data_IF_913376881433
#
_entry.id   IF_913376881433
#
_cell.length_a   1.000
_cell.length_b   1.000
_cell.length_c   1.000
_cell.angle_alpha   90.00
_cell.angle_beta   90.00
_cell.angle_gamma   90.00
#
_symmetry.space_group_name_H-M   'P 1'
#
loop_
_entity.id
_entity.type
_entity.pdbx_description
1 polymer ?
#
# COMPACT_ATOMS: atom_id res chain seq x y z
N UNK A 1 -15.06 -30.90 -2.32
CA UNK A 1 -15.62 -29.21 -2.73
C UNK A 1 -15.42 -28.81 -1.79
N UNK A 2 -13.94 -28.10 -1.84
CA UNK A 2 -13.43 -27.13 -0.58
C UNK A 2 -12.32 -26.25 -1.17
N UNK A 3 -12.12 -26.70 -2.67
CA UNK A 3 -10.94 -25.72 -3.37
C UNK A 3 -11.05 -24.24 -3.76
N UNK A 4 -12.43 -23.85 -3.45
CA UNK A 4 -12.71 -22.30 -3.92
C UNK A 4 -13.16 -21.42 -3.29
N UNK A 5 -12.97 -21.92 -1.87
CA UNK A 5 -13.76 -20.48 -1.21
C UNK A 5 -12.13 -19.86 -0.33
N UNK A 6 -10.90 -20.92 -0.68
CA UNK A 6 -9.48 -19.43 -0.15
C UNK A 6 -9.59 -18.76 -0.85
N UNK A 7 -9.22 -19.26 -2.49
CA UNK A 7 -8.42 -18.38 -3.89
C UNK A 7 -9.68 -17.30 -4.01
N UNK A 8 -11.12 -17.36 -3.35
CA UNK A 8 -12.22 -16.64 -3.74
C UNK A 8 -11.80 -14.78 -2.52
N UNK A 9 -11.23 -15.59 -0.95
CA UNK A 9 -10.92 -14.02 -0.05
C UNK A 9 -9.79 -13.70 -0.44
N UNK A 10 -8.62 -14.66 -1.11
CA UNK A 10 -7.54 -13.92 -1.79
C UNK A 10 -7.33 -13.29 -3.05
N UNK A 11 -8.61 -13.20 -3.60
CA UNK A 11 -9.10 -12.71 -4.79
C UNK A 11 -9.90 -11.16 -4.37
N UNK A 12 -10.44 -11.37 -3.25
CA UNK A 12 -11.46 -9.73 -2.77
C UNK A 12 -10.12 -9.42 -1.97
N UNK A 13 -9.29 -9.86 -1.58
CA UNK A 13 -8.57 -8.85 -1.22
C UNK A 13 -7.25 -8.62 -2.34
N UNK A 14 -7.34 -8.76 -3.26
CA UNK A 14 -6.43 -8.33 -4.33
C UNK A 14 -7.52 -7.16 -5.43
N UNK A 15 -8.82 -7.77 -5.73
CA UNK A 15 -9.87 -6.93 -6.11
C UNK A 15 -10.25 -5.66 -5.16
N UNK A 16 -10.14 -5.49 -4.26
CA UNK A 16 -10.27 -4.74 -3.20
C UNK A 16 -9.66 -3.70 -3.01
N UNK A 17 -8.48 -3.28 -4.20
CA UNK A 17 -7.36 -2.72 -3.01
C UNK A 17 -5.92 -2.42 -4.40
N UNK A 18 -6.29 -2.67 -5.13
CA UNK A 18 -4.85 -2.96 -6.05
C UNK A 18 -5.07 -2.74 -7.77
N UNK A 19 -6.13 -3.02 -8.06
CA UNK A 19 -6.32 -2.55 -9.95
C UNK A 19 -6.77 -1.39 -10.31
N UNK A 20 -7.75 -0.77 -9.33
CA UNK A 20 -8.55 0.55 -9.56
C UNK A 20 -7.36 1.66 -9.20
N UNK A 21 -7.03 1.56 -8.30
CA UNK A 21 -5.80 2.64 -7.83
C UNK A 21 -4.55 2.52 -8.79
N UNK A 22 -4.08 1.39 -9.15
CA UNK A 22 -2.92 1.39 -9.97
C UNK A 22 -2.76 1.68 -11.59
N UNK A 23 -4.73 1.72 -11.97
CA UNK A 23 -5.10 2.38 -13.26
C UNK A 23 -4.91 4.29 -13.19
N UNK A 24 -5.88 4.06 -11.72
CA UNK A 24 -6.01 5.52 -11.72
C UNK A 24 -4.51 6.36 -11.81
N UNK A 25 -3.64 5.87 -11.16
CA UNK A 25 -1.85 6.24 -10.86
C UNK A 25 -1.53 6.24 -12.44
N UNK A 26 -2.15 5.61 -13.38
CA UNK A 26 -1.45 5.45 -14.66
C UNK A 26 -2.31 6.80 -15.65
N UNK A 27 -3.48 7.02 -15.31
CA UNK A 27 -4.29 7.92 -16.13
C UNK A 27 -3.04 8.71 -15.91
N UNK A 28 -2.79 10.06 -15.52
CA UNK A 28 -2.29 11.56 -16.02
C UNK A 28 -1.05 11.15 -16.77
N UNK A 29 0.13 9.81 -16.46
CA UNK A 29 0.64 9.72 -17.46
C UNK A 29 -0.03 9.11 -19.00
N UNK A 30 -1.45 8.92 -18.90
CA UNK A 30 -2.03 8.69 -20.38
C UNK A 30 -2.26 10.37 -20.95
N UNK A 31 -2.92 11.25 -20.33
CA UNK A 31 -3.12 12.01 -20.24
C UNK A 31 -1.93 13.32 -21.08
N UNK A 32 -0.89 13.01 -19.88
CA UNK A 32 0.51 13.77 -20.27
C UNK A 32 0.70 13.60 -22.12
N UNK A 33 0.67 12.60 -22.63
CA UNK A 33 1.37 11.38 -23.98
C UNK A 33 0.30 12.32 -24.99
N UNK A 34 -1.29 12.62 -24.26
CA UNK A 34 -2.52 13.05 -25.41
C UNK A 34 -1.72 14.70 -25.47
N UNK A 35 -1.76 15.49 -24.23
CA UNK A 35 -1.48 16.70 -24.68
C UNK A 35 -0.11 16.97 -24.72
N UNK A 36 1.07 16.19 -24.66
CA UNK A 36 2.14 16.71 -25.65
C UNK A 36 1.97 16.33 -26.75
N UNK A 37 1.10 15.14 -27.29
CA UNK A 37 0.48 15.39 -28.85
C UNK A 37 0.12 16.35 -29.36
N UNK A 38 -0.77 16.83 -28.36
CA UNK A 38 -2.04 17.99 -28.84
C UNK A 38 -0.84 19.19 -29.44
N UNK A 39 0.38 19.51 -28.13
CA UNK A 39 1.31 20.88 -28.59
C UNK A 39 2.11 20.45 -29.28
N UNK A 40 2.36 19.09 -29.64
CA UNK A 40 3.32 19.30 -30.82
C UNK A 40 2.46 19.75 -31.95
N UNK A 41 1.26 19.04 -32.28
CA UNK A 41 0.71 19.20 -33.51
C UNK A 41 0.17 20.90 -33.69
N UNK A 42 0.18 21.47 -32.20
CA UNK A 42 -0.17 22.61 -32.70
C UNK A 42 0.82 23.79 -32.63
N UNK A 43 2.39 23.37 -32.26
CA UNK A 43 3.36 24.07 -32.40
C UNK A 43 3.57 23.90 -34.46
N UNK A 44 3.58 22.89 -35.09
CA UNK A 44 3.58 22.60 -35.91
C UNK A 44 2.31 22.80 -37.44
N UNK A 45 1.19 23.50 -36.83
CA UNK A 45 0.46 24.40 -37.41
C UNK A 45 0.65 25.72 -37.24
N UNK A 46 1.45 26.02 -35.74
CA UNK A 46 1.46 26.90 -35.52
C UNK A 46 0.61 28.19 -35.17
N UNK A 47 -0.70 27.95 -34.82
CA UNK A 47 -2.23 28.66 -34.87
C UNK A 47 -1.94 29.26 -33.20
N UNK A 48 -1.33 30.54 -32.76
CA UNK A 48 -1.40 30.84 -30.99
C UNK A 48 -2.71 30.59 -30.18
N UNK A 49 -3.65 30.32 -31.41
CA UNK A 49 -5.04 30.27 -30.35
C UNK A 49 -5.19 28.75 -29.86
N UNK A 50 -4.39 28.05 -30.46
CA UNK A 50 -4.42 26.48 -29.99
C UNK A 50 -3.44 26.30 -29.18
N UNK A 51 -2.86 26.81 -29.21
CA UNK A 51 -0.96 26.48 -28.79
C UNK A 51 -1.34 26.93 -26.78
N UNK A 52 -1.95 27.94 -27.02
CA UNK A 52 -1.73 28.83 -25.45
C UNK A 52 -2.99 27.82 -24.67
N UNK A 53 -4.07 27.61 -24.92
CA UNK A 53 -4.71 26.36 -24.57
C UNK A 53 -3.61 24.76 -24.06
N UNK A 54 -3.18 24.53 -25.13
CA UNK A 54 -2.53 23.39 -25.14
C UNK A 54 -1.27 23.00 -24.21
N UNK A 55 -0.36 24.46 -24.80
CA UNK A 55 0.39 24.73 -23.09
C UNK A 55 0.01 24.59 -22.16
N UNK A 56 -1.36 25.59 -21.55
CA UNK A 56 -2.22 25.32 -20.14
C UNK A 56 -2.75 23.80 -20.07
N UNK A 57 -3.11 23.49 -20.57
CA UNK A 57 -3.62 21.77 -20.03
C UNK A 57 -2.26 20.77 -20.00
N UNK A 58 -0.85 21.25 -20.50
CA UNK A 58 0.16 20.48 -20.55
C UNK A 58 0.66 20.74 -18.97
N UNK A 59 0.42 22.03 -18.84
CA UNK A 59 1.11 22.25 -17.22
C UNK A 59 -0.37 21.83 -16.24
N UNK A 60 -1.19 21.74 -16.32
CA UNK A 60 -2.27 21.24 -15.73
C UNK A 60 -1.95 19.50 -15.50
N UNK A 61 -1.56 18.85 -16.30
CA UNK A 61 -1.20 17.63 -16.54
C UNK A 61 0.14 17.19 -15.53
N UNK A 62 1.07 17.92 -16.01
CA UNK A 62 2.04 18.15 -14.79
C UNK A 62 2.06 18.25 -13.29
N UNK A 63 0.98 19.18 -13.21
CA UNK A 63 0.65 19.29 -11.93
C UNK A 63 0.11 18.40 -11.35
N UNK A 64 -0.89 17.51 -11.87
CA UNK A 64 -1.52 15.88 -11.42
C UNK A 64 -0.54 15.30 -11.45
N UNK A 65 0.53 14.68 -12.65
CA UNK A 65 1.65 13.98 -12.13
C UNK A 65 2.81 14.03 -10.67
N UNK A 66 2.84 15.52 -10.26
CA UNK A 66 3.25 15.85 -9.35
C UNK A 66 2.77 15.46 -7.86
N UNK A 67 1.29 15.73 -7.89
CA UNK A 67 0.62 15.32 -7.10
C UNK A 67 0.12 13.87 -6.72
N UNK A 68 0.05 13.55 -7.55
CA UNK A 68 -0.13 11.79 -7.48
C UNK A 68 1.37 11.11 -7.23
N UNK A 69 2.21 11.32 -7.47
CA UNK A 69 3.98 11.09 -7.29
C UNK A 69 4.07 11.13 -5.44
N UNK A 70 2.99 12.72 -4.90
CA UNK A 70 3.14 12.62 -3.45
C UNK A 70 2.31 11.71 -2.65
N UNK A 71 1.38 11.50 -3.17
CA UNK A 71 0.20 10.61 -2.44
C UNK A 71 0.79 9.19 -2.70
N UNK A 72 1.82 8.59 -3.74
CA UNK A 72 2.81 7.30 -4.00
C UNK A 72 3.45 7.43 -2.82
N UNK A 73 4.42 8.41 -2.63
CA UNK A 73 5.46 8.80 -1.74
C UNK A 73 5.09 8.69 -0.44
N UNK A 74 4.05 8.96 0.16
CA UNK A 74 3.38 8.84 1.27
C UNK A 74 2.75 7.68 1.75
N UNK A 75 2.00 6.74 1.19
CA UNK A 75 2.13 5.28 1.29
C UNK A 75 3.10 4.61 0.87
N UNK A 76 3.77 4.68 0.27
CA UNK A 76 5.03 4.02 0.14
C UNK A 76 5.98 4.45 1.58
N UNK A 77 6.15 5.13 1.68
CA UNK A 77 6.76 5.55 3.35
C UNK A 77 5.90 4.59 4.35
N UNK A 78 4.80 4.74 4.57
CA UNK A 78 3.85 3.66 5.45
C UNK A 78 3.59 2.64 5.56
N UNK A 79 3.89 2.23 3.84
CA UNK A 79 4.19 0.53 3.64
C UNK A 79 5.40 -0.22 4.04
N UNK A 80 6.66 1.03 4.06
CA UNK A 80 7.50 0.27 4.45
C UNK A 80 7.77 0.18 5.63
N UNK A 81 7.51 1.09 6.61
CA UNK A 81 7.48 1.14 8.12
C UNK A 81 6.50 0.21 8.63
N UNK A 82 5.15 -0.16 8.21
CA UNK A 82 4.21 -1.48 8.15
C UNK A 82 4.94 -2.39 8.17
N UNK A 83 5.61 -2.75 6.98
CA UNK A 83 6.76 -4.06 7.13
C UNK A 83 7.25 -4.22 7.73
N UNK A 84 8.30 -2.71 7.88
CA UNK A 84 9.20 -3.20 8.94
C UNK A 84 9.21 -3.74 10.84
N UNK A 85 8.06 -2.58 11.24
CA UNK A 85 7.32 -2.98 12.38
C UNK A 85 6.51 -4.52 12.33
N UNK A 86 6.39 -5.19 11.09
CA UNK A 86 5.43 -6.77 11.43
C UNK A 86 6.52 -7.16 11.35
N UNK A 87 7.65 -7.14 10.19
CA UNK A 87 8.40 -8.01 10.31
C UNK A 87 9.71 -8.21 11.75
N UNK A 88 9.51 -7.23 12.47
CA UNK A 88 9.98 -7.15 13.64
C UNK A 88 8.96 -8.24 14.70
N UNK A 89 7.83 -7.72 14.88
CA UNK A 89 6.85 -8.62 15.98
C UNK A 89 6.90 -10.00 15.39
N UNK A 90 6.81 -10.45 14.12
CA UNK A 90 7.06 -11.75 13.71
C UNK A 90 7.86 -11.84 14.35
N UNK A 91 8.97 -11.84 14.13
CA UNK A 91 10.91 -12.58 14.80
C UNK A 91 10.33 -12.35 16.31
N UNK A 92 9.97 -11.63 17.03
CA UNK A 92 9.43 -11.69 18.21
C UNK A 92 8.81 -13.05 18.58
N UNK A 93 7.65 -13.18 18.23
CA UNK A 93 6.29 -14.34 18.39
C UNK A 93 7.04 -15.26 17.66
N UNK A 94 7.97 -15.77 17.00
CA UNK A 94 8.72 -16.97 16.37
C UNK A 94 9.79 -17.38 17.02
N UNK A 95 10.33 -16.22 17.94
CA UNK A 95 11.43 -16.73 18.80
C UNK A 95 10.91 -16.77 20.31
N UNK A 96 9.33 -16.78 20.48
CA UNK A 96 9.19 -17.19 21.61
C UNK A 96 8.29 -18.22 21.43
N UNK A 97 8.42 -19.48 22.93
CA UNK A 97 7.63 -20.94 22.62
C UNK A 97 6.53 -20.51 23.36
N UNK A 98 6.03 -19.31 23.75
CA UNK A 98 5.04 -19.57 24.89
C UNK A 98 3.78 -18.71 23.78
N UNK A 99 2.17 -19.06 24.40
CA UNK A 99 1.35 -18.55 23.89
C UNK A 99 1.61 -16.98 24.97
N UNK A 100 2.03 -16.08 23.73
CA UNK A 100 2.25 -14.50 23.77
C UNK A 100 0.22 -13.73 23.97
N UNK A 101 0.69 -13.17 24.56
CA UNK A 101 -0.66 -12.03 24.33
C UNK A 101 -0.42 -10.98 24.06
N UNK A 102 -1.43 -10.13 23.62
CA UNK A 102 -1.34 -8.68 23.03
C UNK A 102 -0.09 -7.57 24.03
N UNK A 103 -0.50 -7.85 24.98
CA UNK A 103 0.06 -6.63 26.10
C UNK A 103 1.22 -6.98 26.00
N UNK A 104 1.70 -8.65 26.18
CA UNK A 104 3.05 -9.42 26.24
C UNK A 104 4.12 -8.55 24.82
N UNK A 105 3.55 -8.74 23.84
CA UNK A 105 3.72 -8.74 22.73
C UNK A 105 4.11 -7.34 22.29
N UNK A 106 3.31 -6.72 22.53
CA UNK A 106 4.28 -5.22 22.56
C UNK A 106 4.49 -4.70 23.75
N UNK A 107 4.97 -4.97 25.15
CA UNK A 107 6.02 -4.70 26.15
C UNK A 107 7.19 -5.50 25.69
N UNK A 108 7.18 -6.31 25.36
CA UNK A 108 8.64 -6.83 24.25
C UNK A 108 9.03 -6.34 23.20
N UNK A 109 8.07 -5.78 22.26
CA UNK A 109 8.60 -4.97 21.20
C UNK A 109 8.48 -3.44 21.55
N UNK A 110 8.00 -3.02 22.52
CA UNK A 110 9.10 -1.67 23.14
C UNK A 110 10.03 -1.72 23.79
N UNK A 111 10.56 -2.86 24.22
CA UNK A 111 11.72 -2.83 25.20
C UNK A 111 13.13 -3.20 24.39
N UNK A 112 12.60 -4.18 22.71
CA UNK A 112 12.94 -4.41 22.28
C UNK A 112 13.80 -3.46 21.28
N UNK A 113 13.11 -2.35 20.86
CA UNK A 113 13.09 -1.44 19.87
C UNK A 113 11.97 -0.08 20.76
N UNK A 114 12.94 0.59 21.26
CA UNK A 114 12.33 1.59 21.80
C UNK A 114 11.74 2.51 20.86
N UNK A 115 12.40 2.48 19.88
CA UNK A 115 11.88 3.72 18.72
C UNK A 115 10.62 3.52 18.10
N UNK A 116 9.61 2.16 18.72
CA UNK A 116 8.45 2.03 17.98
C UNK A 116 7.45 2.61 19.06
N UNK A 117 8.11 3.41 20.16
CA UNK A 117 7.48 3.86 21.03
C UNK A 117 6.33 5.42 20.26
N UNK A 118 6.99 5.70 19.02
CA UNK A 118 6.02 6.79 18.43
C UNK A 118 5.03 6.18 17.65
N UNK A 119 5.33 4.71 17.51
CA UNK A 119 4.30 4.22 16.28
C UNK A 119 3.67 3.49 17.13
N UNK A 120 2.67 3.44 18.21
CA UNK A 120 2.59 3.04 19.60
C UNK A 120 0.79 1.86 19.00
N UNK A 121 0.15 3.19 18.09
CA UNK A 121 -1.06 2.97 17.16
C UNK A 121 -1.13 1.62 16.48
N UNK A 122 -0.33 2.10 15.84
CA UNK A 122 -0.02 0.82 14.10
C UNK A 122 0.88 -0.60 15.13
N UNK A 123 1.61 -0.49 15.48
CA UNK A 123 2.56 -1.33 16.48
C UNK A 123 1.62 -2.52 16.66
N UNK A 124 0.02 -1.58 17.92
CA UNK A 124 -1.06 -2.18 18.34
C UNK A 124 -1.78 -2.88 17.43
N UNK A 125 -1.95 -2.78 16.11
CA UNK A 125 -2.96 -2.70 15.58
C UNK A 125 -2.29 -4.15 14.65
N UNK A 126 -0.60 -3.75 14.34
CA UNK A 126 -0.36 -5.09 13.60
C UNK A 126 0.07 -6.41 14.87
N UNK A 127 0.28 -6.00 15.90
CA UNK A 127 0.60 -7.15 17.30
C UNK A 127 -0.81 -8.24 17.21
N UNK A 128 -2.28 -7.25 16.79
CA UNK A 128 -3.56 -8.36 17.17
C UNK A 128 -3.31 -8.66 15.99
N UNK A 129 -3.04 -8.52 14.34
CA UNK A 129 -3.69 -8.79 13.56
C UNK A 129 -2.44 -10.05 12.98
N UNK A 130 -1.25 -10.16 13.37
CA UNK A 130 -0.39 -11.34 13.59
C UNK A 130 -0.33 -12.58 14.86
N UNK A 131 -1.02 -12.01 15.31
CA UNK A 131 -1.60 -13.01 16.88
C UNK A 131 -2.84 -13.97 16.09
N UNK A 132 -3.76 -12.89 15.49
CA UNK A 132 -5.22 -13.89 15.51
C UNK A 132 -4.62 -14.03 13.87
N UNK A 133 -3.52 -13.96 12.92
CA UNK A 133 -3.21 -14.93 12.03
C UNK A 133 -2.86 -16.10 12.49
N UNK A 134 -1.95 -15.82 13.21
CA UNK A 134 -1.01 -17.53 13.76
C UNK A 134 -2.29 -18.29 14.74
N UNK A 135 -3.09 -17.63 15.24
CA UNK A 135 -4.71 -18.25 15.80
C UNK A 135 -5.11 -19.00 15.09
N UNK A 136 -5.68 -18.45 13.78
CA UNK A 136 -5.98 -19.30 12.77
C UNK A 136 -5.62 -20.27 12.32
N UNK A 137 -4.01 -20.19 11.79
CA UNK A 137 -2.82 -21.56 11.61
C UNK A 137 -3.08 -22.72 12.63
N UNK A 138 -3.07 -22.18 14.08
CA UNK A 138 -3.08 -23.35 14.93
C UNK A 138 -4.54 -24.19 15.34
N UNK A 139 -5.45 -23.34 14.24
CA UNK A 139 -6.71 -23.78 14.87
C UNK A 139 -6.91 -24.89 13.26
N UNK A 140 -6.73 -24.51 12.13
CA UNK A 140 -6.92 -24.81 10.93
C UNK A 140 -5.85 -26.24 10.88
N UNK A 141 -5.00 -26.59 11.58
CA UNK A 141 -4.12 -27.69 11.51
C UNK A 141 -4.34 -28.37 12.94
N UNK A 142 -5.51 -28.01 13.54
CA UNK A 142 -6.29 -28.96 14.47
C UNK A 142 -7.11 -30.08 13.82
N UNK A 143 -8.39 -29.21 12.87
CA UNK A 143 -9.03 -30.00 12.35
C UNK A 143 -8.80 -30.70 11.44
N UNK A 144 -7.63 -31.03 10.54
CA UNK A 144 -7.18 -32.28 9.72
C UNK A 144 -6.44 -33.09 10.29
N UNK A 145 -6.08 -33.96 11.63
CA UNK A 145 -6.00 -34.73 12.42
C UNK A 145 -6.41 -35.09 13.12
#
# INVERSE_FOLDING_TARGET
MVRYRWFRSWLKEIVESTFVEKVLLMLPFVILVLDLYMLNHALHVNDVYVIMPATLLFIFSVAEIVVALDEIHEHAKESILSRKISSRVRSLIKNSNEKLTVKRVMALSLEKYPELKKYRKQLYHIVCQTLAERRKEETEDRDQN
#
